data_IF_240374157077
#
_entry.id   IF_240374157077
#
_cell.length_a   1.000
_cell.length_b   1.000
_cell.length_c   1.000
_cell.angle_alpha   90.00
_cell.angle_beta   90.00
_cell.angle_gamma   90.00
#
_symmetry.space_group_name_H-M   'P 1'
#
loop_
_entity.id
_entity.type
_entity.pdbx_description
1 polymer ?
#
# COMPACT_ATOMS: atom_id res chain seq x y z
N UNK A 1 8.63 -11.17 -1.11
CA UNK A 1 7.37 -10.63 -2.66
C UNK A 1 7.04 -9.30 -1.69
N UNK A 2 6.79 -8.76 -2.79
CA UNK A 2 6.29 -7.35 -2.16
C UNK A 2 5.04 -7.07 -1.68
N UNK A 3 4.75 -6.23 -0.62
CA UNK A 3 3.53 -5.66 -0.38
C UNK A 3 2.24 -5.73 -1.30
N UNK A 4 2.76 -5.48 -2.71
CA UNK A 4 1.70 -4.92 -3.60
C UNK A 4 1.34 -5.98 -4.21
N UNK A 5 2.05 -7.30 -4.26
CA UNK A 5 1.99 -8.61 -4.45
C UNK A 5 1.38 -8.85 -3.86
N UNK A 6 1.28 -9.04 -2.77
CA UNK A 6 0.43 -9.69 -1.52
C UNK A 6 -0.77 -8.96 -2.09
N UNK A 7 -1.33 -7.87 -2.07
CA UNK A 7 -2.20 -7.13 -2.35
C UNK A 7 -3.38 -7.42 -3.42
N UNK A 8 -2.62 -7.05 -4.63
CA UNK A 8 -3.01 -7.76 -6.20
C UNK A 8 -3.31 -9.18 -6.19
N UNK A 9 -2.89 -9.88 -5.22
CA UNK A 9 -3.32 -11.49 -5.59
C UNK A 9 -4.64 -11.53 -3.89
N UNK A 10 -4.69 -10.51 -3.33
CA UNK A 10 -5.66 -10.76 -1.92
C UNK A 10 -6.69 -10.15 -2.64
N UNK A 11 -6.74 -9.04 -3.10
CA UNK A 11 -8.05 -7.70 -3.36
C UNK A 11 -9.51 -8.32 -4.25
N UNK A 12 -9.29 -9.58 -4.85
CA UNK A 12 -10.31 -10.24 -5.33
C UNK A 12 -10.61 -9.18 -5.89
N UNK A 13 -12.02 -9.34 -6.87
CA UNK A 13 -12.77 -8.50 -7.74
C UNK A 13 -14.09 -7.86 -7.05
N UNK A 14 -14.43 -8.11 -5.50
CA UNK A 14 -15.19 -7.38 -5.11
C UNK A 14 -14.77 -6.25 -4.19
N UNK A 15 -15.07 -4.54 -4.06
CA UNK A 15 -15.20 -3.81 -3.32
C UNK A 15 -14.85 -4.27 -1.62
N UNK A 16 -15.28 -4.85 -1.24
CA UNK A 16 -15.36 -5.80 0.35
C UNK A 16 -13.71 -6.70 0.13
N UNK A 17 -13.49 -6.98 -0.38
CA UNK A 17 -12.23 -7.94 -0.21
C UNK A 17 -10.81 -7.20 -0.61
N UNK A 18 -11.28 -6.15 -1.98
CA UNK A 18 -10.11 -5.25 -2.00
C UNK A 18 -9.85 -4.50 -0.70
N UNK A 19 -10.94 -3.78 0.12
CA UNK A 19 -10.80 -3.37 1.36
C UNK A 19 -10.24 -3.92 1.94
N UNK A 20 -10.81 -5.67 2.64
CA UNK A 20 -10.09 -6.60 3.37
C UNK A 20 -8.14 -6.33 3.05
N UNK A 21 -8.05 -6.54 1.13
CA UNK A 21 -6.55 -6.90 1.32
C UNK A 21 -5.75 -5.33 1.64
N UNK A 22 -6.47 -4.11 0.94
CA UNK A 22 -5.80 -2.98 1.63
C UNK A 22 -5.35 -2.97 2.70
N UNK A 23 -6.23 -3.29 3.91
CA UNK A 23 -6.03 -3.12 5.46
C UNK A 23 -5.05 -3.99 6.16
N UNK A 24 -4.77 -5.48 5.04
CA UNK A 24 -4.16 -6.37 5.91
C UNK A 24 -2.52 -5.61 5.42
N UNK A 25 -2.81 -5.44 3.95
CA UNK A 25 -1.31 -4.65 3.69
C UNK A 25 -0.68 -3.69 4.53
N UNK A 26 -1.81 -2.55 4.54
CA UNK A 26 -1.55 -1.73 5.75
C UNK A 26 -0.75 -2.10 6.67
N UNK A 27 -1.11 -3.27 7.22
CA UNK A 27 -0.27 -3.66 8.62
C UNK A 27 0.52 -3.96 8.95
N UNK A 28 1.16 -5.39 7.76
CA UNK A 28 2.03 -5.85 7.03
C UNK A 28 3.29 -4.69 6.89
N UNK A 29 3.10 -3.22 6.05
CA UNK A 29 3.42 -2.07 6.08
C UNK A 29 4.39 -1.79 7.42
N UNK A 30 3.04 -1.04 8.27
CA UNK A 30 3.36 -0.75 9.54
C UNK A 30 4.78 -1.79 10.59
N UNK A 31 4.31 -3.01 10.63
CA UNK A 31 5.62 -3.83 10.82
C UNK A 31 6.74 -3.58 10.40
N UNK A 32 7.08 -3.38 8.37
CA UNK A 32 8.35 -3.37 7.79
C UNK A 32 8.53 -1.66 8.29
N UNK A 33 8.24 -0.79 8.45
CA UNK A 33 8.73 0.30 8.80
C UNK A 33 9.61 0.59 10.37
N UNK A 34 9.14 -0.73 11.62
CA UNK A 34 9.77 -0.85 12.38
C UNK A 34 11.34 -0.88 11.67
N UNK A 35 11.27 -1.79 11.12
CA UNK A 35 12.81 -2.29 10.75
C UNK A 35 13.63 -1.31 9.21
N UNK A 36 12.96 -0.73 8.68
CA UNK A 36 13.06 -0.02 7.89
C UNK A 36 13.99 1.32 7.97
N UNK A 37 14.96 2.17 7.86
CA UNK A 37 15.50 3.35 7.97
C UNK A 37 15.95 3.93 6.86
N UNK A 38 16.39 5.12 6.48
CA UNK A 38 16.12 6.32 5.52
C UNK A 38 14.92 6.69 4.81
N UNK A 39 15.29 6.66 3.44
CA UNK A 39 14.59 6.82 2.10
C UNK A 39 13.50 5.70 2.19
N UNK A 40 14.27 4.49 2.96
CA UNK A 40 13.31 3.28 2.54
C UNK A 40 12.08 3.42 3.45
N UNK A 41 12.49 3.77 4.87
CA UNK A 41 11.36 3.82 5.78
C UNK A 41 9.90 5.06 5.32
N UNK A 42 11.41 6.24 5.13
CA UNK A 42 9.88 7.11 4.36
C UNK A 42 8.94 6.38 3.27
N UNK A 43 9.23 5.93 2.60
CA UNK A 43 8.80 5.38 1.40
C UNK A 43 7.59 4.35 1.54
N UNK A 44 7.81 3.19 2.70
CA UNK A 44 7.01 2.49 3.39
C UNK A 44 6.27 2.96 4.58
N UNK A 45 6.08 4.17 5.21
CA UNK A 45 5.68 5.01 5.93
C UNK A 45 4.47 5.34 4.98
N UNK A 46 4.73 6.21 3.96
CA UNK A 46 3.88 6.78 2.86
C UNK A 46 3.10 5.34 2.39
N UNK A 47 3.68 4.38 1.44
CA UNK A 47 2.62 3.50 1.25
C UNK A 47 1.80 2.68 2.33
N UNK A 48 2.06 2.66 3.57
CA UNK A 48 1.15 2.34 4.54
C UNK A 48 0.05 3.56 4.44
N UNK A 49 0.28 4.73 4.88
CA UNK A 49 -0.43 5.49 4.32
C UNK A 49 -1.83 5.72 3.27
N UNK A 50 -1.02 5.32 2.42
CA UNK A 50 -2.27 5.09 1.00
C UNK A 50 -3.15 4.00 1.24
N UNK A 51 -2.66 2.58 1.72
CA UNK A 51 -3.11 1.26 1.87
C UNK A 51 -4.26 1.62 3.00
N UNK A 52 -4.12 2.34 3.88
CA UNK A 52 -5.18 2.95 4.89
C UNK A 52 -6.22 3.84 4.18
N UNK A 53 -5.53 4.73 3.36
CA UNK A 53 -6.45 5.72 2.47
C UNK A 53 -7.56 5.05 1.39
N UNK A 54 -7.01 4.13 1.12
CA UNK A 54 -7.54 2.93 0.10
C UNK A 54 -8.52 2.20 0.48
N UNK A 55 -8.24 1.77 1.89
CA UNK A 55 -9.29 1.38 2.69
C UNK A 55 -10.37 1.87 3.02
N UNK A 56 -10.36 3.52 3.21
CA UNK A 56 -11.26 4.15 4.00
C UNK A 56 -12.01 4.59 2.40
N UNK A 57 -11.67 4.74 1.36
CA UNK A 57 -12.38 4.79 0.08
C UNK A 57 -12.81 3.84 0.00
N UNK A 58 -12.35 2.49 0.04
CA UNK A 58 -12.95 1.06 -0.20
C UNK A 58 -14.17 0.90 0.43
N UNK A 59 -14.10 1.04 1.89
CA UNK A 59 -15.55 1.07 3.10
C UNK A 59 -16.46 1.85 2.86
N UNK A 60 -16.20 3.29 1.64
CA UNK A 60 -17.06 4.18 2.31
C UNK A 60 -17.07 5.52 3.41
N UNK A 61 -16.02 5.31 4.22
CA UNK A 61 -15.91 6.23 5.11
C UNK A 61 -15.19 7.12 4.49
N UNK A 62 -14.43 7.68 3.32
CA UNK A 62 -14.07 8.43 3.00
C UNK A 62 -14.44 8.22 1.57
N UNK A 63 -14.86 10.24 1.18
CA UNK A 63 -15.04 10.47 -0.05
C UNK A 63 -13.57 10.00 -1.18
N UNK A 64 -13.71 9.93 -2.69
CA UNK A 64 -13.23 9.61 -3.39
C UNK A 64 -13.10 8.98 -4.44
N UNK A 65 -12.29 8.75 -5.43
CA UNK A 65 -11.49 7.96 -6.57
C UNK A 65 -10.50 7.04 -6.04
N UNK A 66 -11.11 5.50 -5.68
CA UNK A 66 -10.01 4.59 -5.10
C UNK A 66 -8.99 4.25 -6.35
N UNK A 67 -8.93 4.50 -7.34
CA UNK A 67 -7.84 4.41 -8.63
C UNK A 67 -6.74 5.31 -8.61
N UNK A 68 -7.49 6.32 -7.77
CA UNK A 68 -6.53 7.96 -7.86
C UNK A 68 -5.45 7.27 -6.53
N UNK A 69 -5.89 6.99 -5.31
CA UNK A 69 -4.69 6.37 -4.43
C UNK A 69 -4.38 4.83 -5.14
N UNK A 70 -4.66 3.55 -6.06
CA UNK A 70 -3.82 2.66 -6.48
C UNK A 70 -2.72 3.03 -7.47
N UNK A 71 -2.91 4.42 -7.98
CA UNK A 71 -2.05 4.89 -9.04
C UNK A 71 -0.35 5.70 -7.95
N UNK A 72 -0.90 5.92 -6.96
CA UNK A 72 -0.27 6.70 -6.27
C UNK A 72 1.09 5.77 -5.29
N UNK A 73 -0.38 4.77 -4.89
CA UNK A 73 0.54 3.08 -4.15
C UNK A 73 1.91 2.61 -5.39
N UNK A 74 1.28 2.73 -7.00
CA UNK A 74 2.34 2.24 -7.86
C UNK A 74 3.40 2.56 -8.61
N UNK A 75 3.11 4.31 -8.02
CA UNK A 75 4.56 5.03 -8.11
C UNK A 75 5.45 4.81 -6.85
N UNK A 76 4.97 4.89 -5.71
CA UNK A 76 6.19 4.83 -4.35
C UNK A 76 6.22 3.33 -4.44
N UNK A 77 6.03 2.17 -5.27
CA UNK A 77 6.61 0.71 -5.39
C UNK A 77 7.38 0.63 -6.44
N UNK A 78 7.36 1.64 -7.03
CA UNK A 78 8.63 1.78 -8.02
C UNK A 78 9.76 2.50 -7.54
N UNK A 79 9.12 3.08 -6.54
CA UNK A 79 10.27 3.69 -5.76
C UNK A 79 11.30 2.71 -4.67
N UNK A 80 10.31 2.14 -3.84
CA UNK A 80 10.90 1.63 -3.00
C UNK A 80 12.11 0.35 -4.27
N UNK A 81 11.09 0.12 -5.26
CA UNK A 81 12.05 -1.08 -6.10
C UNK A 81 13.29 -0.40 -6.19
N UNK A 82 13.37 0.89 -6.43
CA UNK A 82 14.83 1.62 -7.22
C UNK A 82 15.81 1.30 -5.93
N UNK A 83 14.88 2.38 -4.68
CA UNK A 83 15.81 1.80 -3.52
C UNK A 83 16.58 0.96 -3.16
N UNK A 84 15.70 -0.13 -2.93
CA UNK A 84 15.78 -1.35 -2.93
C UNK A 84 16.89 -1.99 -3.70
N UNK A 85 17.01 -1.59 -4.95
CA UNK A 85 17.64 -2.64 -6.20
C UNK A 85 18.58 -1.56 -6.40
N UNK A 86 19.23 -1.10 -6.15
CA UNK A 86 20.31 0.23 -6.03
C UNK A 86 21.31 -0.04 -5.01
N UNK A 87 21.28 -1.32 -4.21
CA UNK A 87 22.15 -2.27 -3.29
C UNK A 87 22.98 -2.80 -4.00
#
# INVERSE_FOLDING_TARGET
MTALTAYRRNAGTTRSSQAAAAHQTYLDLMGAVLDAQGAVGETISRLAAKFQELNFRLTGMTGGDPNQVIADINTDFAEIKRLCGSG
#
